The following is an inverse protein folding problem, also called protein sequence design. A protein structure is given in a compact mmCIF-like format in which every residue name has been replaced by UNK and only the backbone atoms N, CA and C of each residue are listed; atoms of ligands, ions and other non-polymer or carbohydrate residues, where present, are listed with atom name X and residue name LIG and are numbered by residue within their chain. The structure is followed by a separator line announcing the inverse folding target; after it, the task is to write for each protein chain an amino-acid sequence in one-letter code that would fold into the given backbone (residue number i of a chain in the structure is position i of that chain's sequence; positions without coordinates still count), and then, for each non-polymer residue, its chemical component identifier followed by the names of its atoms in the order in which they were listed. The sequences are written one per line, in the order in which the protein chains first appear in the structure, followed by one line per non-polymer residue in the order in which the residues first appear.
data_IF_764456399578
#
_entry.id   IF_764456399578
#
_cell.length_a   1.000
_cell.length_b   1.000
_cell.length_c   1.000
_cell.angle_alpha   90.00
_cell.angle_beta   90.00
_cell.angle_gamma   90.00
#
_symmetry.space_group_name_H-M   'P 1'
#
loop_
_entity.id
_entity.type
_entity.pdbx_description
1 polymer ?
#
# COMPACT_ATOMS: atom_id res chain seq x y z
N UNK A 1 9.56 15.63 -6.19
CA UNK A 1 9.16 15.63 -5.22
C UNK A 1 9.92 15.59 -3.83
N UNK A 2 10.08 15.77 -2.77
CA UNK A 2 10.94 16.64 -2.17
C UNK A 2 12.15 15.37 -1.71
N UNK A 3 12.03 14.19 -1.89
CA UNK A 3 13.10 13.48 -2.18
C UNK A 3 13.74 13.68 -3.38
N UNK A 4 13.34 13.94 -4.47
CA UNK A 4 13.92 13.84 -5.85
C UNK A 4 15.47 15.33 -5.57
N UNK A 5 14.56 16.62 -4.49
CA UNK A 5 15.15 17.40 -4.49
C UNK A 5 16.72 17.30 -3.58
N UNK A 6 16.25 16.21 -3.16
CA UNK A 6 17.48 16.17 -1.98
C UNK A 6 18.57 14.85 -2.66
N UNK A 7 18.12 14.42 -3.91
CA UNK A 7 18.60 12.79 -4.93
C UNK A 7 18.25 12.01 -3.96
N UNK A 8 17.33 11.64 -3.39
CA UNK A 8 16.75 10.53 -2.44
C UNK A 8 15.95 9.81 -3.67
N UNK A 9 16.12 8.83 -3.81
CA UNK A 9 14.70 7.63 -4.21
C UNK A 9 13.95 7.87 -3.76
N UNK A 10 12.68 7.89 -4.49
CA UNK A 10 11.13 8.22 -3.97
C UNK A 10 10.87 6.23 -3.29
N UNK A 11 10.35 6.15 -2.52
CA UNK A 11 10.38 4.47 -2.28
C UNK A 11 8.67 4.87 -1.90
N UNK A 12 7.61 3.60 -2.54
CA UNK A 12 6.15 3.84 -2.24
C UNK A 12 5.91 3.00 -1.18
N UNK A 13 4.74 3.59 -0.33
CA UNK A 13 4.12 2.76 0.77
C UNK A 13 3.66 1.31 0.26
N UNK A 14 4.16 0.35 1.26
CA UNK A 14 4.24 -1.11 1.05
C UNK A 14 2.62 -1.52 0.59
N UNK A 15 2.60 -2.59 -0.45
CA UNK A 15 1.56 -2.57 -0.98
C UNK A 15 0.32 -3.14 -0.68
N UNK A 16 0.93 -4.25 0.92
CA UNK A 16 -0.25 -4.39 1.77
C UNK A 16 -1.19 -3.25 2.44
N UNK A 17 -0.93 -2.04 2.55
CA UNK A 17 -1.41 -0.61 3.16
C UNK A 17 -2.22 -0.52 1.68
N UNK A 18 -3.51 0.80 2.17
CA UNK A 18 -4.50 0.65 1.29
C UNK A 18 -3.92 1.71 0.16
N UNK A 19 -2.65 2.93 0.17
CA UNK A 19 -2.34 3.46 -0.74
C UNK A 19 -1.33 2.85 -1.33
N UNK A 20 -0.43 1.90 -0.97
CA UNK A 20 0.47 0.76 -1.69
C UNK A 20 -0.70 -0.03 -2.51
N UNK A 21 -1.61 -0.61 -2.29
CA UNK A 21 -2.75 -1.47 -3.16
C UNK A 21 -3.08 -0.82 -4.29
N UNK A 22 -3.58 0.51 -4.04
CA UNK A 22 -4.14 1.16 -4.47
C UNK A 22 -2.96 1.59 -6.03
N UNK A 23 -1.59 2.03 -5.55
CA UNK A 23 -0.75 1.89 -6.30
C UNK A 23 -0.25 0.92 -7.52
N UNK A 24 -0.18 -0.16 -6.48
CA UNK A 24 -0.21 -1.66 -7.64
C UNK A 24 -0.57 -1.48 -8.06
N UNK A 25 -1.88 -1.31 -7.93
CA UNK A 25 -3.19 -1.79 -9.10
C UNK A 25 -3.10 -0.89 -10.23
N UNK A 26 -2.60 0.64 -10.01
CA UNK A 26 -2.52 1.22 -11.27
C UNK A 26 -1.38 1.00 -11.74
N UNK A 27 -0.55 0.48 -11.23
CA UNK A 27 0.85 0.77 -12.14
C UNK A 27 1.63 -0.65 -12.36
N UNK A 28 0.71 -1.62 -11.94
CA UNK A 28 1.45 -3.23 -12.15
C UNK A 28 0.25 -4.86 -12.61
N UNK A 29 -0.67 -4.61 -12.13
CA UNK A 29 -1.85 -5.48 -12.55
C UNK A 29 -2.86 -5.18 -13.31
N UNK A 30 -2.59 -3.77 -14.08
CA UNK A 30 -3.82 -4.04 -15.22
C UNK A 30 -2.92 -4.43 -16.91
N UNK A 31 -3.84 -5.33 -17.27
CA UNK A 31 -3.60 -5.23 -18.82
C UNK A 31 -4.73 -3.90 -18.97
N UNK A 32 -3.79 -2.85 -19.72
CA UNK A 32 -4.21 -1.19 -19.99
C UNK A 32 -5.15 -1.57 -20.83
N UNK A 33 -5.78 -2.42 -21.57
CA UNK A 33 -7.25 -2.32 -21.98
C UNK A 33 -8.13 -2.73 -21.31
N UNK A 34 -7.91 -3.73 -20.13
CA UNK A 34 -9.63 -4.09 -19.18
C UNK A 34 -9.24 -3.38 -18.31
N UNK A 35 -8.28 -2.22 -17.96
CA UNK A 35 -8.28 -1.55 -16.85
C UNK A 35 -9.44 -0.54 -16.64
N UNK A 36 -10.11 -0.67 -15.31
CA UNK A 36 -11.23 0.05 -14.70
C UNK A 36 -11.08 0.99 -13.18
N UNK A 37 -10.85 2.70 -13.46
CA UNK A 37 -10.56 3.11 -11.79
C UNK A 37 -11.54 2.45 -11.20
N UNK A 38 -11.04 1.87 -9.95
CA UNK A 38 -12.13 2.21 -8.64
C UNK A 38 -11.39 2.72 -7.83
N UNK A 39 -12.43 2.68 -6.42
CA UNK A 39 -12.02 3.09 -5.28
C UNK A 39 -10.80 1.75 -5.07
N UNK A 40 -10.09 1.91 -3.46
CA UNK A 40 -9.25 1.03 -2.70
C UNK A 40 -10.75 -0.02 -2.20
N UNK A 41 -10.60 -1.54 -2.37
CA UNK A 41 -11.08 -2.50 -1.74
C UNK A 41 -10.47 -3.64 -0.90
N UNK A 42 -10.64 -4.21 -0.16
CA UNK A 42 -9.83 -5.96 0.30
C UNK A 42 -9.22 -6.52 -1.09
N UNK A 43 -9.76 -6.53 -1.86
CA UNK A 43 -9.87 -7.21 -3.62
C UNK A 43 -8.25 -6.99 -3.73
N UNK A 44 -7.80 -5.66 -3.38
CA UNK A 44 -6.87 -4.90 -4.08
C UNK A 44 -5.40 -5.45 -2.96
N UNK A 45 -5.48 -6.28 -2.01
CA UNK A 45 -4.79 -6.48 -1.32
C UNK A 45 -3.60 -7.58 -1.20
N UNK A 46 -2.17 -7.68 -0.74
CA UNK A 46 -2.14 -9.02 -1.12
C UNK A 46 -2.33 -9.98 -0.12
N UNK A 47 -2.87 -10.89 -0.65
CA UNK A 47 -3.85 -12.21 -0.06
C UNK A 47 -3.19 -12.28 1.64
N UNK A 48 -4.14 -12.90 2.74
CA UNK A 48 -3.91 -13.50 3.61
C UNK A 48 -4.22 -14.81 3.76
N UNK A 49 -3.48 -15.65 3.80
CA UNK A 49 -3.64 -17.06 3.89
C UNK A 49 -4.20 -17.52 5.71
N UNK A 50 -4.87 -18.51 5.65
CA UNK A 50 -5.25 -18.98 7.10
C UNK A 50 -6.17 -18.02 7.77
N UNK A 51 -6.96 -16.79 7.30
CA UNK A 51 -7.53 -15.92 8.18
C UNK A 51 -9.27 -16.15 8.25
N UNK A 52 -9.72 -16.60 9.29
CA UNK A 52 -11.52 -16.85 8.92
C UNK A 52 -11.95 -15.85 8.65
N UNK A 53 -13.11 -16.27 7.72
CA UNK A 53 -13.47 -15.08 7.13
C UNK A 53 -14.61 -14.19 8.02
N UNK A 54 -14.86 -14.44 9.31
CA UNK A 54 -15.19 -12.99 10.22
C UNK A 54 -13.99 -11.94 10.73
N UNK A 55 -12.46 -12.35 10.50
CA UNK A 55 -11.28 -11.97 11.25
C UNK A 55 -10.96 -11.62 9.85
N UNK A 56 -10.98 -11.41 8.64
CA UNK A 56 -10.07 -11.13 7.93
C UNK A 56 -9.92 -9.81 7.47
N UNK A 57 -10.92 -8.93 7.53
CA UNK A 57 -11.03 -7.33 7.08
C UNK A 57 -10.01 -6.98 8.57
N UNK A 58 -10.45 -7.95 9.68
CA UNK A 58 -9.61 -6.77 10.49
C UNK A 58 -7.89 -7.37 10.80
N UNK A 59 -7.72 -8.60 10.28
CA UNK A 59 -5.92 -8.89 9.55
C UNK A 59 -5.82 -8.15 8.56
N UNK A 60 -6.49 -7.80 7.17
CA UNK A 60 -6.18 -6.67 6.48
C UNK A 60 -5.72 -5.35 7.35
N UNK A 61 -6.21 -5.27 7.76
CA UNK A 61 -6.00 -3.34 8.32
C UNK A 61 -4.97 -3.72 9.74
N UNK A 62 -5.00 -4.93 10.62
CA UNK A 62 -3.87 -4.89 11.21
C UNK A 62 -2.42 -4.85 10.80
N UNK A 63 -2.47 -5.87 9.79
CA UNK A 63 -0.90 -5.89 8.69
C UNK A 63 -1.18 -4.50 7.65
N UNK A 64 -2.00 -4.27 7.87
CA UNK A 64 -1.30 -2.62 6.90
C UNK A 64 -1.38 -1.63 7.81
N UNK A 65 -1.69 -1.16 9.45
CA UNK A 65 -1.41 -0.61 10.03
C UNK A 65 0.28 -0.69 9.92
N UNK A 66 0.65 -1.96 10.93
CA UNK A 66 1.73 -2.42 10.79
C UNK A 66 3.30 -2.40 10.03
N UNK A 67 2.70 -2.61 8.89
CA UNK A 67 3.35 -2.13 7.59
C UNK A 67 3.44 -0.53 7.27
N UNK A 68 2.38 0.06 7.48
CA UNK A 68 2.73 1.71 7.07
C UNK A 68 3.37 1.73 8.43
N UNK A 69 3.08 1.47 9.39
CA UNK A 69 3.72 2.23 10.54
C UNK A 69 5.64 1.51 10.54
N UNK A 70 5.95 0.94 9.88
CA UNK A 70 7.45 0.32 10.04
C UNK A 70 7.83 1.69 8.84
N UNK A 71 7.18 1.82 7.71
CA UNK A 71 7.61 2.39 6.57
C UNK A 71 7.61 4.36 6.83
N UNK A 72 6.80 4.38 7.68
CA UNK A 72 6.86 6.19 8.08
C UNK A 72 7.88 5.56 8.73
N UNK A 73 8.32 4.89 9.76
CA UNK A 73 9.15 5.22 11.21
C UNK A 73 10.83 5.11 9.92
N UNK A 74 11.11 4.66 9.17
CA UNK A 74 11.90 4.67 7.96
C UNK A 74 12.40 5.81 7.19
N UNK A 75 11.06 6.58 6.75
CA UNK A 75 11.08 7.92 6.98
C UNK A 75 11.63 9.12 7.81
N UNK A 76 12.81 9.55 7.24
CA UNK A 76 13.28 11.21 8.18
C UNK A 76 11.57 12.20 8.26
N UNK A 77 11.61 12.26 9.53
CA UNK A 77 10.75 13.32 9.87
C UNK A 77 11.15 14.63 9.40
N UNK A 78 10.42 15.17 8.24
CA UNK A 78 10.81 16.83 7.52
C UNK A 78 9.96 17.37 8.77
N UNK A 79 10.92 17.96 10.07
CA UNK A 79 10.49 18.85 11.12
C UNK A 79 9.98 19.99 10.05
N UNK A 80 8.71 20.51 11.21
CA UNK A 80 7.59 21.48 10.60
C UNK A 80 8.27 22.43 11.15
#
# INVERSE_FOLDING_TARGET
TAAEHRGEDWSPPPATTALGALLSHVTGDAEAETFQPMNVNFGLFPPLHEVKKKQRKEAYTSRAKADLGQWIAQRERVPA
#
